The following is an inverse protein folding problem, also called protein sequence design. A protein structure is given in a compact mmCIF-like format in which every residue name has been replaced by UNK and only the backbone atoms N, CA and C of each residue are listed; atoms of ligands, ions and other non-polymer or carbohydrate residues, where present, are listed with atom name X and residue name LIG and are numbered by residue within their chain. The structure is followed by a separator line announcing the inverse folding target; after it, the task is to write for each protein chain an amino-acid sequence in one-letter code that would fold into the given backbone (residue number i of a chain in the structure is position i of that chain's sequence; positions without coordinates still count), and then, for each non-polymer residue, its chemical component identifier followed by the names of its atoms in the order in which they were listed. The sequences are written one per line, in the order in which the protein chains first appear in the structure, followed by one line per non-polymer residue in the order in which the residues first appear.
data_IF_305233154897
#
_entry.id   IF_305233154897
#
_cell.length_a   1.000
_cell.length_b   1.000
_cell.length_c   1.000
_cell.angle_alpha   90.00
_cell.angle_beta   90.00
_cell.angle_gamma   90.00
#
_symmetry.space_group_name_H-M   'P 1'
#
loop_
_entity.id
_entity.type
_entity.pdbx_description
1 polymer ?
#
# COMPACT_ATOMS: atom_id res chain seq x y z
N UNK A 1 -12.30 57.37 41.73
CA UNK A 1 -13.00 55.98 42.30
C UNK A 1 -12.19 55.01 41.55
N UNK A 2 -11.49 54.12 41.62
CA UNK A 2 -11.91 53.40 42.18
C UNK A 2 -12.69 51.80 41.72
N UNK A 3 -12.63 50.49 41.18
CA UNK A 3 -11.59 49.77 42.12
C UNK A 3 -11.69 47.83 40.98
N UNK A 4 -10.99 47.59 41.16
CA UNK A 4 -10.84 45.87 41.44
C UNK A 4 -12.79 45.44 40.30
N UNK A 5 -11.81 44.15 39.32
CA UNK A 5 -11.22 42.87 40.09
C UNK A 5 -11.68 41.39 38.57
N UNK A 6 -10.93 40.42 38.83
CA UNK A 6 -10.94 39.23 38.61
C UNK A 6 -10.21 39.10 36.86
N UNK A 7 -9.62 38.04 36.09
CA UNK A 7 -9.17 37.12 36.64
C UNK A 7 -8.12 36.15 35.93
N UNK A 8 -7.44 35.30 36.28
CA UNK A 8 -6.24 34.56 36.09
C UNK A 8 -6.79 33.09 35.24
N UNK A 9 -5.91 32.92 33.80
CA UNK A 9 -6.20 31.66 32.92
C UNK A 9 -4.83 31.30 32.83
N UNK A 10 -5.05 30.50 33.67
CA UNK A 10 -3.34 29.59 33.57
C UNK A 10 -3.92 28.40 31.99
N UNK A 11 -2.81 28.52 31.74
CA UNK A 11 -3.25 27.89 29.95
C UNK A 11 -2.22 26.43 30.10
N UNK A 12 -2.96 25.31 30.84
CA UNK A 12 -1.83 24.08 30.56
C UNK A 12 -1.84 24.12 29.39
N UNK A 13 -0.62 23.93 28.81
CA UNK A 13 -0.31 23.10 27.38
C UNK A 13 0.50 22.07 27.70
N UNK A 14 -0.57 20.84 27.88
CA UNK A 14 0.07 19.49 27.75
C UNK A 14 1.12 19.15 26.93
N UNK A 15 2.74 18.92 26.97
CA UNK A 15 3.44 18.28 26.10
C UNK A 15 3.58 17.11 26.39
N UNK A 16 3.61 15.98 25.45
CA UNK A 16 3.92 14.86 25.05
C UNK A 16 5.22 14.66 24.48
N UNK A 17 5.96 13.71 25.28
CA UNK A 17 7.62 13.66 24.83
C UNK A 17 7.36 12.33 24.75
N UNK A 18 7.26 11.67 23.17
CA UNK A 18 8.16 10.54 23.22
C UNK A 18 9.59 10.20 22.92
N UNK A 19 10.06 9.34 24.27
CA UNK A 19 11.21 9.08 24.45
C UNK A 19 11.81 7.81 23.72
N UNK A 20 11.88 7.21 22.77
CA UNK A 20 12.54 6.21 22.36
C UNK A 20 11.12 5.47 20.95
N UNK A 21 11.35 5.54 19.70
CA UNK A 21 11.34 4.48 18.86
C UNK A 21 12.22 3.86 18.24
N UNK A 22 12.26 2.18 18.33
CA UNK A 22 12.68 1.48 17.95
C UNK A 22 12.44 0.42 17.42
N UNK A 23 13.29 0.56 16.11
CA UNK A 23 12.53 -0.47 15.16
C UNK A 23 13.87 -1.34 14.57
N UNK A 24 13.60 -2.62 15.10
CA UNK A 24 15.04 -3.87 15.04
C UNK A 24 14.58 -4.46 13.59
N UNK A 25 15.59 -3.79 12.20
CA UNK A 25 16.06 -4.56 11.70
C UNK A 25 16.24 -5.52 11.64
N UNK A 26 16.21 -6.96 11.22
CA UNK A 26 16.36 -8.48 11.42
C UNK A 26 17.33 -8.70 10.15
N UNK A 27 18.77 -8.02 10.60
CA UNK A 27 19.85 -9.39 9.59
C UNK A 27 20.78 -9.32 10.79
N UNK A 28 21.01 -10.42 11.70
CA UNK A 28 22.24 -10.61 12.48
C UNK A 28 22.27 -12.34 12.84
N UNK A 29 22.99 -13.41 12.40
CA UNK A 29 23.56 -14.49 12.82
C UNK A 29 25.08 -14.02 13.66
N UNK A 30 25.31 -14.52 14.37
CA UNK A 30 26.53 -15.11 14.76
C UNK A 30 26.84 -15.32 16.14
N UNK A 31 27.46 -16.20 17.07
CA UNK A 31 27.88 -16.69 18.04
C UNK A 31 28.80 -15.99 18.82
N UNK A 32 28.49 -16.86 20.01
CA UNK A 32 28.94 -16.35 21.37
C UNK A 32 30.53 -15.64 21.52
N UNK A 33 30.85 -15.16 22.50
CA UNK A 33 31.71 -15.05 23.53
C UNK A 33 31.87 -14.10 24.68
N UNK A 34 32.10 -14.41 25.50
CA UNK A 34 32.76 -13.74 26.82
C UNK A 34 32.28 -12.40 27.59
N UNK A 35 31.87 -12.93 28.68
CA UNK A 35 31.42 -11.51 30.23
C UNK A 35 32.29 -10.41 30.08
N UNK A 36 31.62 -9.29 30.06
CA UNK A 36 31.85 -8.43 31.39
C UNK A 36 31.41 -7.81 31.84
N UNK A 37 31.25 -7.78 33.14
CA UNK A 37 30.18 -7.06 34.21
C UNK A 37 30.82 -5.53 34.66
N UNK A 38 30.45 -4.52 34.31
CA UNK A 38 30.82 -3.10 35.38
C UNK A 38 29.51 -2.42 35.94
N UNK A 39 29.53 -1.85 36.89
CA UNK A 39 28.41 -1.46 37.76
C UNK A 39 28.33 0.22 37.60
N UNK A 40 26.74 0.50 37.76
CA UNK A 40 26.51 2.07 38.45
C UNK A 40 26.85 3.42 37.65
N UNK A 41 25.91 4.23 37.38
CA UNK A 41 25.52 5.53 38.12
C UNK A 41 25.69 6.72 36.65
N UNK A 42 24.66 7.29 36.16
CA UNK A 42 24.47 8.91 36.59
C UNK A 42 24.94 10.01 36.11
N UNK A 43 24.62 10.24 34.67
CA UNK A 43 24.89 11.82 34.75
C UNK A 43 24.05 12.05 33.35
N UNK A 44 22.46 13.09 33.53
CA UNK A 44 22.00 13.70 32.42
C UNK A 44 22.62 14.73 31.67
N UNK A 45 23.38 14.51 30.48
CA UNK A 45 23.36 15.62 29.58
C UNK A 45 23.46 15.50 27.94
N UNK A 46 22.96 15.73 28.11
CA UNK A 46 22.26 15.70 26.46
C UNK A 46 23.70 16.20 25.15
N UNK A 47 24.12 15.64 24.51
CA UNK A 47 24.84 15.96 23.29
C UNK A 47 25.23 14.84 22.14
N UNK A 48 24.38 14.81 21.36
CA UNK A 48 24.25 14.07 20.35
C UNK A 48 24.98 14.56 19.14
N UNK A 49 26.30 13.82 19.08
CA UNK A 49 27.15 13.67 18.08
C UNK A 49 27.24 12.08 17.40
N UNK A 50 26.75 11.83 16.43
CA UNK A 50 26.73 10.76 15.36
C UNK A 50 27.92 11.03 14.33
N UNK A 51 28.43 10.34 14.47
CA UNK A 51 29.57 9.73 13.84
C UNK A 51 29.68 8.53 13.29
N UNK A 52 28.49 9.14 12.05
CA UNK A 52 28.63 7.10 10.96
C UNK A 52 30.33 7.14 10.10
N UNK A 53 30.91 5.73 10.24
CA UNK A 53 31.63 5.77 9.31
C UNK A 53 30.86 4.68 8.08
N UNK A 54 31.36 4.75 7.13
CA UNK A 54 30.34 3.68 6.08
C UNK A 54 31.70 2.86 6.00
N UNK A 55 30.84 1.13 6.12
CA UNK A 55 31.63 0.47 5.45
C UNK A 55 30.66 -0.10 4.21
N UNK A 56 31.93 -0.01 2.73
CA UNK A 56 31.26 -0.14 2.03
C UNK A 56 31.91 -1.48 1.75
N UNK A 57 30.48 -2.40 1.97
CA UNK A 57 30.10 -3.75 0.94
C UNK A 57 30.18 -3.73 -0.15
N UNK A 58 31.30 -3.95 -0.78
CA UNK A 58 31.02 -4.74 -2.29
C UNK A 58 30.12 -5.68 -2.65
N UNK A 59 29.06 -5.16 -2.96
CA UNK A 59 27.94 -6.36 -3.72
C UNK A 59 28.21 -7.07 -4.79
N UNK A 60 28.60 -8.32 -5.03
CA UNK A 60 28.92 -9.58 -5.39
C UNK A 60 27.73 -9.50 -7.06
N UNK A 61 28.62 -9.49 -8.00
CA UNK A 61 27.31 -9.35 -9.16
C UNK A 61 27.47 -11.07 -9.36
N UNK A 62 25.49 -11.36 -9.98
CA UNK A 62 25.62 -12.05 -9.87
C UNK A 62 24.73 -12.21 -11.83
N UNK A 63 24.91 -13.36 -12.69
CA UNK A 63 23.96 -13.20 -14.06
C UNK A 63 23.53 -14.62 -13.58
N UNK A 64 22.39 -14.86 -14.56
CA UNK A 64 20.69 -15.74 -14.66
C UNK A 64 20.58 -16.39 -16.07
N UNK A 65 21.10 -17.70 -16.39
CA UNK A 65 20.98 -18.26 -16.95
C UNK A 65 19.98 -18.92 -18.13
N UNK A 66 19.65 -19.47 -19.15
CA UNK A 66 18.18 -19.05 -19.48
C UNK A 66 17.41 -19.95 -19.02
N UNK A 67 17.85 -21.23 -17.97
CA UNK A 67 16.94 -22.22 -17.25
C UNK A 67 16.77 -21.36 -15.92
N UNK A 68 17.43 -20.32 -15.55
CA UNK A 68 16.82 -19.55 -14.41
C UNK A 68 17.97 -19.54 -12.85
N UNK A 69 19.26 -20.22 -13.14
CA UNK A 69 20.26 -20.32 -12.38
C UNK A 69 20.77 -19.63 -12.25
N UNK A 70 21.20 -19.08 -11.21
CA UNK A 70 22.13 -17.50 -10.55
C UNK A 70 23.26 -18.36 -10.53
N UNK A 71 24.47 -17.52 -11.39
CA UNK A 71 26.01 -17.75 -11.18
C UNK A 71 26.62 -16.67 -10.83
N UNK A 72 27.66 -16.88 -9.67
CA UNK A 72 28.48 -15.50 -9.67
C UNK A 72 29.67 -15.30 -10.34
N UNK A 73 29.89 -13.78 -10.79
CA UNK A 73 30.45 -13.61 -12.74
C UNK A 73 31.85 -14.55 -12.15
N UNK A 74 32.53 -14.14 -10.42
CA UNK A 74 34.07 -14.57 -10.51
C UNK A 74 33.80 -16.06 -10.51
N UNK A 75 33.04 -16.45 -10.69
CA UNK A 75 32.74 -17.66 -11.05
C UNK A 75 33.08 -18.43 -12.82
N UNK A 76 33.07 -17.19 -13.40
CA UNK A 76 32.95 -17.48 -14.92
C UNK A 76 34.43 -17.41 -15.30
N UNK A 77 34.84 -17.82 -16.64
CA UNK A 77 35.78 -17.93 -17.00
C UNK A 77 36.21 -16.36 -17.89
N UNK A 78 37.53 -16.17 -18.14
CA UNK A 78 37.78 -14.62 -17.78
C UNK A 78 37.39 -14.06 -19.38
N UNK A 79 37.44 -15.00 -20.24
CA UNK A 79 36.74 -14.80 -21.57
C UNK A 79 35.13 -14.65 -21.29
N UNK A 80 34.36 -15.33 -20.72
CA UNK A 80 32.83 -15.28 -20.63
C UNK A 80 32.42 -14.03 -19.59
N UNK A 81 33.64 -13.68 -18.72
CA UNK A 81 33.61 -12.18 -17.45
C UNK A 81 33.62 -11.03 -18.29
N UNK A 82 34.54 -11.13 -19.41
CA UNK A 82 34.21 -10.12 -20.86
C UNK A 82 33.91 -9.98 -21.37
N UNK A 83 32.58 -11.33 -21.85
CA UNK A 83 31.41 -10.83 -22.29
C UNK A 83 30.42 -10.71 -21.98
N UNK A 84 30.20 -10.82 -20.39
CA UNK A 84 29.10 -10.71 -19.32
C UNK A 84 29.32 -8.98 -19.54
N UNK A 85 30.43 -8.44 -18.87
CA UNK A 85 31.14 -6.99 -18.89
C UNK A 85 30.74 -5.87 -20.31
N UNK A 86 31.23 -7.05 -21.28
CA UNK A 86 30.75 -6.30 -22.75
C UNK A 86 29.16 -5.88 -23.07
N UNK A 87 28.51 -7.18 -22.76
CA UNK A 87 27.05 -7.33 -22.58
C UNK A 87 26.32 -5.83 -21.81
N UNK A 88 26.48 -5.82 -20.41
CA UNK A 88 26.04 -4.97 -19.55
C UNK A 88 26.73 -4.18 -19.77
N UNK A 89 27.79 -3.05 -20.51
CA UNK A 89 28.14 -2.12 -21.15
C UNK A 89 27.25 -1.56 -22.37
N UNK A 90 27.31 -2.67 -23.28
CA UNK A 90 26.06 -2.93 -24.14
C UNK A 90 24.53 -2.51 -23.94
N UNK A 91 24.19 -2.81 -22.78
CA UNK A 91 22.68 -2.84 -22.29
C UNK A 91 22.88 -1.34 -21.64
N UNK A 92 24.41 -0.94 -20.79
CA UNK A 92 24.27 0.68 -20.47
C UNK A 92 23.75 1.69 -21.11
N UNK A 93 24.59 1.68 -22.63
CA UNK A 93 24.86 2.11 -23.74
C UNK A 93 23.50 2.31 -24.97
N UNK A 94 22.92 1.14 -24.46
CA UNK A 94 21.40 1.13 -25.08
C UNK A 94 21.51 0.54 -26.57
N UNK A 95 22.75 0.09 -27.06
CA UNK A 95 22.83 -0.56 -28.14
C UNK A 95 22.48 -1.51 -28.52
N UNK A 96 21.11 -2.63 -27.87
CA UNK A 96 20.52 -3.64 -28.43
C UNK A 96 19.76 -3.17 -28.35
N UNK A 97 18.60 -4.19 -28.97
CA UNK A 97 17.27 -4.42 -28.30
C UNK A 97 17.59 -5.79 -27.70
N UNK A 98 17.00 -4.88 -26.55
CA UNK A 98 17.25 -5.58 -24.94
C UNK A 98 16.92 -4.53 -24.01
N UNK A 99 16.33 -5.06 -22.70
CA UNK A 99 14.72 -5.01 -22.27
C UNK A 99 14.94 -3.29 -21.71
N UNK A 100 13.31 -2.71 -22.12
CA UNK A 100 12.86 -1.17 -22.22
C UNK A 100 13.52 -0.84 -20.41
N UNK A 101 13.54 0.32 -20.62
CA UNK A 101 14.38 1.22 -19.80
C UNK A 101 13.34 1.51 -18.67
N UNK A 102 13.57 1.53 -17.49
CA UNK A 102 12.58 1.76 -16.29
C UNK A 102 13.09 2.83 -15.24
N UNK A 103 12.23 3.82 -14.76
CA UNK A 103 12.46 4.95 -13.85
C UNK A 103 12.67 4.62 -12.28
N UNK A 104 13.40 5.86 -11.52
CA UNK A 104 14.05 5.13 -10.19
C UNK A 104 12.22 5.31 -9.72
N UNK A 105 10.91 4.83 -10.09
CA UNK A 105 9.50 4.36 -9.31
C UNK A 105 9.17 3.03 -10.09
N UNK A 106 10.26 2.77 -10.25
CA UNK A 106 9.66 1.00 -11.41
C UNK A 106 8.91 1.16 -12.14
N UNK A 107 8.27 2.01 -13.04
CA UNK A 107 7.89 2.21 -14.00
C UNK A 107 8.80 2.02 -15.49
N UNK A 108 8.04 1.65 -16.09
CA UNK A 108 8.31 0.92 -17.35
C UNK A 108 8.66 2.39 -18.29
N UNK A 109 9.15 2.63 -18.93
CA UNK A 109 9.42 3.41 -20.27
C UNK A 109 8.62 3.53 -21.54
N UNK A 110 7.02 2.91 -21.50
CA UNK A 110 6.37 3.19 -22.06
C UNK A 110 6.74 4.53 -22.29
N UNK A 111 6.77 4.74 -23.20
CA UNK A 111 7.32 6.78 -23.48
C UNK A 111 5.70 7.06 -23.37
N UNK A 112 5.22 8.03 -21.94
CA UNK A 112 3.91 8.35 -22.03
C UNK A 112 3.72 9.52 -23.07
N UNK A 113 4.59 10.11 -23.89
CA UNK A 113 5.09 10.64 -25.49
C UNK A 113 5.16 9.29 -25.98
N UNK A 114 4.33 9.29 -27.38
CA UNK A 114 4.96 7.98 -28.25
C UNK A 114 6.51 7.84 -28.35
N UNK A 115 6.97 6.76 -29.32
CA UNK A 115 8.36 7.22 -29.26
C UNK A 115 9.01 8.33 -29.55
N UNK A 116 10.22 8.90 -29.72
CA UNK A 116 10.25 9.84 -30.27
C UNK A 116 10.71 9.94 -31.42
N UNK A 117 9.60 10.14 -32.22
CA UNK A 117 9.47 10.35 -33.49
C UNK A 117 9.33 12.00 -33.70
N UNK A 118 10.03 12.71 -33.88
CA UNK A 118 10.06 13.92 -33.91
C UNK A 118 8.58 14.40 -34.09
N UNK A 119 8.70 15.97 -33.98
CA UNK A 119 7.38 16.35 -34.37
C UNK A 119 7.90 16.60 -35.86
N UNK A 120 7.62 15.76 -36.87
CA UNK A 120 7.99 15.22 -38.18
C UNK A 120 7.33 14.27 -38.82
N UNK A 121 6.21 13.26 -38.77
CA UNK A 121 5.25 12.89 -39.54
C UNK A 121 4.55 13.84 -40.20
N UNK A 122 4.58 12.98 -41.76
CA UNK A 122 4.20 14.25 -42.37
C UNK A 122 2.74 14.09 -42.16
N UNK A 123 2.19 15.15 -42.55
CA UNK A 123 0.89 15.89 -42.63
C UNK A 123 0.61 16.07 -43.77
N UNK A 124 1.19 15.24 -44.99
CA UNK A 124 0.69 15.08 -46.32
C UNK A 124 -0.79 13.68 -46.13
N UNK A 125 -1.69 14.70 -46.67
CA UNK A 125 -2.83 13.83 -46.74
C UNK A 125 -2.21 12.54 -47.63
N UNK A 126 -2.43 11.55 -47.13
CA UNK A 126 -2.50 10.06 -47.51
C UNK A 126 -4.31 9.75 -48.12
N UNK A 127 -4.83 10.19 -47.93
CA UNK A 127 -6.52 9.92 -48.31
C UNK A 127 -7.15 10.91 -47.53
N UNK A 128 -8.24 12.10 -48.80
CA UNK A 128 -8.95 12.68 -48.25
C UNK A 128 -10.63 12.79 -47.15
N UNK A 129 -10.51 11.56 -46.79
CA UNK A 129 -11.89 10.77 -46.07
C UNK A 129 -11.62 9.22 -45.27
N UNK A 130 -11.49 9.61 -44.46
CA UNK A 130 -11.60 8.35 -43.62
C UNK A 130 -12.90 7.69 -43.66
N UNK A 131 -12.95 6.50 -44.38
CA UNK A 131 -14.31 5.93 -43.92
C UNK A 131 -14.98 5.06 -43.01
N UNK A 132 -13.30 3.86 -42.89
CA UNK A 132 -13.69 3.44 -41.74
C UNK A 132 -12.54 2.90 -41.19
N UNK A 133 -12.89 2.25 -40.01
CA UNK A 133 -11.68 1.78 -38.94
C UNK A 133 -12.13 0.12 -38.75
N UNK A 134 -11.26 -0.81 -38.80
CA UNK A 134 -10.87 -2.40 -38.47
C UNK A 134 -10.21 -2.21 -37.76
N UNK A 135 -10.65 -3.03 -36.05
CA UNK A 135 -9.91 -3.30 -35.38
C UNK A 135 -9.52 -4.38 -34.60
N UNK A 136 -8.22 -5.34 -35.17
CA UNK A 136 -8.13 -6.34 -34.97
C UNK A 136 -7.16 -7.05 -33.64
N UNK A 137 -7.63 -8.24 -33.29
CA UNK A 137 -7.07 -8.59 -31.70
C UNK A 137 -5.58 -8.86 -32.63
N UNK A 138 -5.06 -9.30 -33.50
CA UNK A 138 -3.92 -9.96 -34.03
C UNK A 138 -3.34 -9.55 -35.07
N UNK A 139 -1.62 -9.20 -35.12
CA UNK A 139 -1.12 -8.60 -36.04
C UNK A 139 -1.48 -9.78 -37.74
N UNK A 140 -1.33 -11.58 -37.14
CA UNK A 140 -1.94 -12.07 -38.25
C UNK A 140 -3.13 -12.12 -39.06
N UNK A 141 -3.99 -11.24 -38.30
CA UNK A 141 -5.40 -10.92 -39.58
C UNK A 141 -5.32 -9.76 -40.16
N UNK A 142 -4.33 -9.23 -40.13
CA UNK A 142 -4.31 -7.68 -40.78
C UNK A 142 -3.81 -8.18 -42.74
N UNK A 143 -4.50 -7.31 -43.49
CA UNK A 143 -4.81 -7.64 -44.70
C UNK A 143 -3.87 -6.45 -45.18
N UNK A 144 -3.07 -6.50 -45.74
CA UNK A 144 -1.73 -5.67 -46.44
C UNK A 144 -2.50 -5.00 -47.32
N UNK A 145 -3.27 -5.67 -48.06
CA UNK A 145 -4.64 -5.04 -49.17
C UNK A 145 -5.51 -3.84 -49.01
N UNK A 146 -5.99 -3.94 -48.22
CA UNK A 146 -6.84 -3.09 -47.13
C UNK A 146 -8.03 -3.28 -46.70
N UNK A 147 -8.77 -2.76 -46.40
CA UNK A 147 -11.09 -3.18 -46.57
C UNK A 147 -11.28 -2.57 -47.67
N UNK A 148 -11.95 -3.21 -48.09
CA UNK A 148 -13.31 -2.73 -49.34
C UNK A 148 -14.47 -2.32 -48.46
N UNK A 149 -15.34 -1.06 -48.55
CA UNK A 149 -16.46 -1.34 -48.21
C UNK A 149 -17.09 -1.17 -47.17
N UNK A 150 -15.85 -1.08 -45.62
CA UNK A 150 -16.36 -0.60 -44.25
C UNK A 150 -16.48 0.26 -44.26
N UNK A 151 -17.49 1.02 -43.64
CA UNK A 151 -18.01 2.13 -43.16
C UNK A 151 -17.88 2.25 -41.63
N UNK A 152 -17.68 2.93 -41.40
CA UNK A 152 -17.66 3.23 -39.42
C UNK A 152 -16.84 2.30 -39.02
N UNK A 153 -16.88 1.20 -37.58
CA UNK A 153 -16.11 0.71 -37.03
C UNK A 153 -16.57 -0.69 -37.66
N UNK A 154 -15.20 -1.62 -37.19
CA UNK A 154 -15.48 -2.74 -37.47
C UNK A 154 -14.44 -3.66 -36.15
N UNK A 155 -14.86 -4.41 -35.40
CA UNK A 155 -14.13 -5.28 -34.83
C UNK A 155 -15.08 -6.46 -34.05
N UNK A 156 -13.91 -7.42 -34.06
CA UNK A 156 -14.38 -8.60 -33.55
C UNK A 156 -14.19 -9.23 -31.80
N UNK A 157 -13.93 -7.68 -31.04
CA UNK A 157 -13.88 -8.33 -29.65
C UNK A 157 -15.43 -8.54 -29.14
N UNK A 158 -15.33 -9.27 -27.70
CA UNK A 158 -16.41 -9.66 -27.18
C UNK A 158 -16.61 -8.24 -26.20
N UNK A 159 -15.56 -8.03 -25.50
CA UNK A 159 -15.84 -6.42 -24.49
C UNK A 159 -15.57 -5.13 -25.02
N UNK A 160 -16.05 -5.37 -26.32
CA UNK A 160 -15.31 -3.78 -26.84
C UNK A 160 -16.01 -2.58 -26.30
N UNK A 161 -14.67 -1.14 -25.96
CA UNK A 161 -15.25 -0.08 -24.75
C UNK A 161 -15.92 0.80 -25.73
N UNK A 162 -16.91 1.31 -25.37
CA UNK A 162 -17.92 2.25 -26.18
C UNK A 162 -16.84 3.42 -26.02
N UNK A 163 -16.04 4.02 -25.36
CA UNK A 163 -15.69 5.11 -25.71
C UNK A 163 -14.48 5.12 -26.45
N UNK A 164 -13.99 3.92 -26.92
CA UNK A 164 -13.22 3.91 -27.93
C UNK A 164 -13.35 4.24 -28.99
N UNK A 165 -14.98 3.36 -29.51
CA UNK A 165 -15.86 3.58 -30.42
C UNK A 165 -16.30 5.17 -30.92
N UNK A 166 -16.40 5.98 -29.65
CA UNK A 166 -16.84 7.27 -29.42
C UNK A 166 -15.76 7.63 -30.27
N UNK A 167 -13.78 7.78 -29.64
CA UNK A 167 -12.80 8.09 -29.70
C UNK A 167 -12.74 8.15 -31.30
N UNK A 168 -12.77 6.67 -31.89
CA UNK A 168 -12.29 6.39 -34.00
C UNK A 168 -13.56 7.30 -34.53
N UNK A 169 -15.00 7.16 -33.51
CA UNK A 169 -15.82 7.69 -34.37
C UNK A 169 -15.16 9.11 -34.93
N UNK A 170 -14.73 10.25 -34.11
CA UNK A 170 -14.26 11.64 -34.34
C UNK A 170 -13.47 11.52 -35.58
N UNK A 171 -13.00 10.68 -35.70
CA UNK A 171 -11.93 10.86 -37.16
C UNK A 171 -12.52 10.14 -38.47
N UNK A 172 -13.63 9.48 -37.53
CA UNK A 172 -14.50 9.10 -39.41
C UNK A 172 -14.85 10.44 -40.28
N UNK A 173 -14.78 10.44 -41.76
CA UNK A 173 -15.32 11.50 -42.35
C UNK A 173 -13.61 12.63 -42.60
N UNK A 174 -13.15 12.81 -41.95
CA UNK A 174 -11.44 13.44 -41.61
C UNK A 174 -10.82 12.70 -42.66
N UNK A 175 -9.87 13.61 -42.91
CA UNK A 175 -8.37 13.54 -44.19
C UNK A 175 -7.47 12.93 -43.01
N UNK A 176 -6.54 12.20 -43.61
CA UNK A 176 -5.60 10.91 -43.10
C UNK A 176 -4.67 11.09 -43.24
N UNK A 177 -3.82 11.59 -42.38
CA UNK A 177 -2.11 11.81 -42.56
C UNK A 177 -1.46 10.47 -41.65
N UNK A 178 -0.02 10.72 -41.93
CA UNK A 178 0.96 9.71 -40.98
C UNK A 178 0.48 10.16 -39.18
N UNK A 179 0.54 11.89 -39.37
CA UNK A 179 0.63 12.55 -38.42
C UNK A 179 -1.08 12.26 -37.94
N UNK A 180 -2.27 12.22 -38.31
CA UNK A 180 -3.58 12.33 -37.89
C UNK A 180 -3.83 10.82 -36.92
N UNK A 181 -3.23 10.05 -38.26
CA UNK A 181 -2.84 8.45 -37.36
C UNK A 181 -2.38 8.06 -36.05
N UNK A 182 -1.20 8.74 -35.98
CA UNK A 182 -0.41 8.72 -34.69
C UNK A 182 -1.27 9.31 -33.83
N UNK A 183 -1.54 10.08 -33.77
CA UNK A 183 -2.70 11.01 -32.69
C UNK A 183 -3.96 10.20 -32.50
N UNK A 184 -4.57 9.39 -33.74
CA UNK A 184 -5.61 8.46 -33.35
C UNK A 184 -5.08 7.24 -32.42
N UNK A 185 -4.13 6.76 -32.86
CA UNK A 185 -3.42 5.78 -32.42
C UNK A 185 -3.72 6.04 -30.60
N UNK A 186 -2.73 6.88 -30.41
CA UNK A 186 -2.35 7.42 -28.83
C UNK A 186 -4.05 7.93 -28.03
N UNK A 187 -4.97 8.15 -29.00
CA UNK A 187 -6.43 8.60 -28.36
C UNK A 187 -6.57 7.22 -27.78
N UNK A 188 -6.88 6.24 -29.17
CA UNK A 188 -7.52 4.63 -29.24
C UNK A 188 -7.09 4.25 -27.58
N UNK A 189 -5.49 3.90 -27.64
CA UNK A 189 -4.63 3.74 -26.10
C UNK A 189 -5.02 4.33 -24.81
N UNK A 190 -5.69 5.40 -24.58
CA UNK A 190 -6.19 6.44 -23.71
C UNK A 190 -7.34 6.31 -23.25
N UNK A 191 -8.73 6.04 -24.53
CA UNK A 191 -9.44 5.64 -24.48
C UNK A 191 -9.73 4.06 -23.61
N UNK A 192 -9.04 3.11 -24.05
CA UNK A 192 -8.76 1.82 -23.62
C UNK A 192 -8.58 1.96 -21.90
N UNK A 193 -7.58 2.63 -22.14
CA UNK A 193 -7.57 3.05 -19.90
C UNK A 193 -8.14 3.52 -19.30
N UNK A 194 -9.14 4.91 -20.08
CA UNK A 194 -10.10 4.85 -19.56
C UNK A 194 -11.07 3.95 -19.32
N UNK A 195 -11.32 3.38 -20.32
CA UNK A 195 -12.30 2.49 -19.99
C UNK A 195 -12.13 1.56 -18.90
N UNK A 196 -10.50 1.73 -18.38
CA UNK A 196 -10.25 0.31 -17.37
C UNK A 196 -9.21 -0.65 -17.63
N UNK A 197 -8.72 -0.59 -19.14
CA UNK A 197 -7.75 -1.86 -19.72
C UNK A 197 -6.74 -0.91 -19.62
N UNK A 198 -5.44 -1.22 -18.02
CA UNK A 198 -4.47 -0.53 -18.35
C UNK A 198 -3.52 -0.94 -18.83
N UNK A 199 -3.29 -2.08 -19.28
CA UNK A 199 -2.01 -2.68 -20.26
C UNK A 199 -2.76 -2.84 -21.88
N UNK A 200 -2.62 -1.86 -22.89
CA UNK A 200 -2.82 -2.22 -23.90
C UNK A 200 -2.28 -1.97 -24.91
N UNK A 201 -2.05 -2.35 -25.75
CA UNK A 201 -1.13 -2.08 -27.09
C UNK A 201 -2.14 -1.61 -28.43
N UNK A 202 -1.73 -0.55 -29.26
CA UNK A 202 -2.39 -0.51 -30.83
C UNK A 202 -1.02 0.01 -31.50
N UNK A 203 -1.14 -1.06 -32.43
CA UNK A 203 -0.53 -1.50 -33.00
C UNK A 203 -1.01 -0.60 -34.82
N UNK A 204 -0.43 0.36 -35.34
CA UNK A 204 -0.76 0.47 -36.52
C UNK A 204 0.66 -0.03 -37.69
N UNK A 205 -0.26 -1.63 -38.38
CA UNK A 205 0.70 -2.06 -39.55
C UNK A 205 0.52 -2.01 -40.43
N UNK A 206 1.58 -1.97 -41.67
CA UNK A 206 1.83 -1.49 -43.32
C UNK A 206 0.81 -2.04 -43.40
N UNK A 207 -0.17 -1.10 -44.32
CA UNK A 207 -1.17 -1.77 -44.99
C UNK A 207 -1.29 -0.72 -46.71
N UNK A 208 -2.17 -0.87 -47.48
CA UNK A 208 -2.82 0.18 -47.91
C UNK A 208 -4.19 0.51 -47.55
N UNK A 209 -4.25 1.78 -47.41
CA UNK A 209 -5.11 2.73 -46.50
C UNK A 209 -6.07 3.34 -48.24
N UNK A 210 -6.06 3.06 -49.75
CA UNK A 210 -6.61 3.87 -50.67
C UNK A 210 -7.87 3.76 -50.46
N UNK A 211 -8.45 2.78 -50.21
CA UNK A 211 -9.94 2.31 -50.26
C UNK A 211 -10.60 3.13 -49.15
N UNK A 212 -9.78 4.06 -47.91
CA UNK A 212 -10.28 4.89 -46.85
C UNK A 212 -10.55 4.24 -45.59
N UNK A 213 -10.08 2.89 -45.69
CA UNK A 213 -10.34 2.16 -44.21
C UNK A 213 -8.82 1.97 -43.64
N UNK A 214 -8.58 1.71 -42.33
CA UNK A 214 -7.53 1.72 -41.27
C UNK A 214 -8.18 0.80 -40.65
N UNK A 215 -6.86 -0.31 -40.59
CA UNK A 215 -6.61 -1.48 -39.36
C UNK A 215 -5.76 -0.98 -38.50
N UNK A 216 -6.38 -1.42 -37.39
CA UNK A 216 -5.69 -1.33 -36.00
C UNK A 216 -5.77 -3.01 -35.54
N UNK A 217 -4.51 -2.78 -34.91
CA UNK A 217 -4.29 -4.40 -34.06
C UNK A 217 -4.13 -3.93 -32.77
N UNK A 218 -5.59 -3.96 -32.00
CA UNK A 218 -5.53 -3.64 -30.41
C UNK A 218 -4.85 -5.30 -29.26
N UNK A 219 -3.97 -5.05 -28.41
CA UNK A 219 -3.31 -6.29 -27.44
C UNK A 219 -3.50 -6.13 -26.57
N UNK A 220 -4.68 -6.47 -25.81
CA UNK A 220 -5.46 -6.22 -24.60
C UNK A 220 -4.18 -7.47 -23.76
N UNK A 221 -3.66 -6.66 -22.61
CA UNK A 221 -2.72 -7.05 -21.80
C UNK A 221 -3.31 -8.44 -21.34
N UNK A 222 -3.25 -10.26 -21.22
CA UNK A 222 -3.37 -11.34 -20.42
C UNK A 222 -2.39 -11.63 -19.27
N UNK A 223 -2.95 -11.40 -17.67
CA UNK A 223 -2.10 -12.07 -16.91
C UNK A 223 -1.56 -13.88 -17.33
N UNK A 224 0.29 -13.43 -17.43
CA UNK A 224 0.57 -14.49 -17.59
C UNK A 224 0.71 -15.28 -16.24
N UNK A 225 1.69 -14.62 -15.46
CA UNK A 225 1.63 -15.14 -13.67
C UNK A 225 1.56 -13.67 -12.74
N UNK A 226 2.11 -13.77 -11.85
CA UNK A 226 2.40 -12.92 -10.58
C UNK A 226 3.59 -13.42 -9.60
N UNK A 227 4.38 -12.93 -9.78
CA UNK A 227 5.54 -12.53 -8.82
C UNK A 227 5.00 -11.90 -7.76
N UNK A 228 6.12 -12.19 -7.11
CA UNK A 228 5.92 -11.03 -5.22
C UNK A 228 7.23 -10.96 -5.20
N UNK A 229 8.07 -9.83 -4.78
CA UNK A 229 9.51 -9.39 -4.46
C UNK A 229 9.34 -8.92 -3.29
N UNK A 230 10.81 -9.49 -2.21
CA UNK A 230 10.80 -8.54 -1.06
C UNK A 230 10.10 -9.69 -0.06
N UNK A 231 10.23 -10.69 0.06
CA UNK A 231 9.52 -11.67 0.96
C UNK A 231 10.03 -12.77 0.86
N UNK A 232 9.65 -13.73 2.02
CA UNK A 232 10.25 -15.28 2.14
C UNK A 232 9.00 -16.50 1.27
N UNK A 233 9.01 -17.14 0.42
CA UNK A 233 8.45 -18.46 -0.21
C UNK A 233 7.36 -18.26 0.38
N UNK A 234 6.97 -18.68 1.79
CA UNK A 234 5.54 -18.66 2.37
C UNK A 234 4.46 -17.65 2.05
N UNK A 235 5.38 -16.02 2.57
CA UNK A 235 4.80 -15.32 2.33
C UNK A 235 4.26 -14.60 0.90
N UNK A 236 4.85 -14.91 -0.03
CA UNK A 236 4.67 -14.54 -1.62
C UNK A 236 3.50 -15.64 -1.47
N UNK A 237 3.47 -16.97 -1.60
CA UNK A 237 2.48 -17.77 -2.01
C UNK A 237 1.20 -17.21 -1.20
N UNK A 238 1.49 -16.62 -0.08
CA UNK A 238 0.06 -16.11 0.75
C UNK A 238 -0.56 -14.67 -0.04
N UNK A 239 0.60 -14.27 -0.71
CA UNK A 239 0.13 -12.69 -1.39
C UNK A 239 -0.27 -12.92 -2.67
N UNK A 240 0.38 -13.99 -3.56
CA UNK A 240 -0.46 -14.29 -4.80
C UNK A 240 -1.86 -15.12 -4.58
N UNK A 241 -2.16 -15.58 -3.04
CA UNK A 241 -3.08 -16.27 -3.40
C UNK A 241 -4.19 -15.32 -3.12
N UNK A 242 -3.85 -14.18 -2.72
CA UNK A 242 -5.09 -13.17 -2.43
C UNK A 242 -5.56 -12.20 -3.62
N UNK A 243 -5.01 -12.68 -4.72
CA UNK A 243 -5.20 -12.06 -6.08
C UNK A 243 -6.06 -12.75 -6.52
N UNK A 244 -7.19 -11.99 -6.98
CA UNK A 244 -8.62 -12.60 -7.76
C UNK A 244 -8.16 -13.38 -9.17
N UNK A 245 -7.48 -11.90 -9.48
CA UNK A 245 -7.21 -12.29 -11.20
C UNK A 245 -6.46 -13.93 -11.01
N UNK A 246 -6.93 -14.34 -12.25
CA UNK A 246 -5.82 -15.84 -12.52
C UNK A 246 -5.15 -15.88 -14.03
N UNK A 247 -4.18 -16.61 -14.08
CA UNK A 247 -3.66 -16.75 -15.61
C UNK A 247 -4.66 -16.67 -17.03
N UNK A 248 -4.02 -15.88 -17.92
CA UNK A 248 -4.94 -16.17 -18.72
C UNK A 248 -6.05 -14.84 -18.88
N UNK A 249 -6.51 -14.14 -17.26
CA UNK A 249 -7.11 -13.36 -17.60
C UNK A 249 -6.73 -12.09 -18.15
N UNK A 250 -8.34 -11.16 -18.82
CA UNK A 250 -7.93 -9.89 -19.21
C UNK A 250 -7.38 -8.99 -17.92
N UNK A 251 -6.77 -8.36 -18.25
CA UNK A 251 -5.81 -7.35 -16.84
C UNK A 251 -6.91 -5.93 -17.02
N UNK A 252 -7.70 -5.99 -15.96
CA UNK A 252 -8.97 -4.87 -15.50
C UNK A 252 -8.36 -4.31 -14.28
N UNK A 253 -8.42 -2.35 -14.53
CA UNK A 253 -8.07 -1.69 -13.55
C UNK A 253 -8.93 -1.62 -12.07
N UNK A 254 -10.11 -2.18 -12.14
CA UNK A 254 -11.10 -2.16 -11.26
C UNK A 254 -10.74 -3.22 -10.46
N UNK A 255 -10.08 -4.43 -10.81
CA UNK A 255 -10.29 -5.93 -9.99
C UNK A 255 -8.75 -5.93 -9.65
N UNK A 256 -7.50 -5.27 -10.35
CA UNK A 256 -6.25 -5.10 -9.98
C UNK A 256 -6.03 -4.41 -8.20
N UNK A 257 -7.23 -3.01 -8.79
CA UNK A 257 -7.16 -2.50 -7.91
C UNK A 257 -7.67 -2.83 -6.30
N UNK A 258 -8.98 -3.37 -6.42
CA UNK A 258 -9.30 -4.14 -5.38
C UNK A 258 -8.54 -5.03 -4.61
N UNK A 259 -7.72 -5.79 -5.66
CA UNK A 259 -7.15 -6.87 -4.66
C UNK A 259 -6.03 -6.04 -4.21
N UNK A 260 -5.25 -4.59 -4.85
CA UNK A 260 -4.14 -3.82 -4.50
C UNK A 260 -4.61 -3.20 -3.15
N UNK A 261 -5.57 -2.85 -2.93
CA UNK A 261 -6.38 -1.93 -1.72
C UNK A 261 -6.64 -3.13 -0.82
N UNK A 262 -6.79 -4.34 -1.15
CA UNK A 262 -6.95 -5.86 0.27
C UNK A 262 -5.64 -5.92 0.28
N UNK A 263 -4.69 -6.18 0.03
CA UNK A 263 -3.33 -6.19 -0.07
C UNK A 263 -2.61 -5.10 1.29
N UNK A 264 -3.03 -3.73 0.61
CA UNK A 264 -2.96 -2.72 1.48
C UNK A 264 -3.41 -2.40 2.49
N UNK A 265 -4.41 -3.10 2.99
CA UNK A 265 -5.52 -3.20 4.05
C UNK A 265 -4.74 -3.15 5.59
N UNK A 266 -3.55 -4.11 5.33
CA UNK A 266 -2.51 -4.31 6.91
C UNK A 266 -1.30 -3.81 6.70
N UNK A 267 -1.42 -3.05 8.22
CA UNK A 267 -0.88 -1.41 8.84
C UNK A 267 0.69 -2.43 8.60
N UNK A 268 0.84 -3.34 8.39
CA UNK A 268 2.26 -4.03 8.74
C UNK A 268 2.76 -4.09 7.14
N UNK A 269 2.68 -4.05 6.23
CA UNK A 269 3.13 -3.87 4.63
C UNK A 269 2.51 -2.74 3.93
N UNK A 270 3.00 -2.51 3.41
CA UNK A 270 2.99 -1.70 1.80
C UNK A 270 3.31 -2.52 0.70
N UNK A 271 2.17 -2.79 -0.52
CA UNK A 271 2.21 -3.33 -1.62
C UNK A 271 2.38 -2.91 -3.10
N UNK A 272 3.80 -2.42 -3.68
CA UNK A 272 3.30 -1.58 -5.01
C UNK A 272 3.15 -2.57 -5.91
N UNK A 273 2.47 -2.40 -7.04
CA UNK A 273 1.99 -3.21 -8.47
C UNK A 273 3.15 -2.64 -9.77
N UNK A 274 3.30 -3.76 -10.60
CA UNK A 274 4.11 -3.22 -11.49
C UNK A 274 3.70 -4.30 -12.70
N UNK A 275 3.39 -3.86 -13.40
CA UNK A 275 3.25 -4.53 -14.96
C UNK A 275 4.27 -4.84 -15.95
N UNK A 276 4.83 -6.14 -15.67
CA UNK A 276 6.10 -6.20 -16.81
C UNK A 276 5.58 -7.12 -18.29
N UNK A 277 6.43 -7.18 -18.82
CA UNK A 277 5.88 -8.26 -19.95
C UNK A 277 5.82 -9.46 -20.05
N UNK A 278 5.40 -9.86 -20.49
CA UNK A 278 5.36 -11.89 -20.05
C UNK A 278 6.16 -12.17 -21.13
N UNK A 279 6.61 -13.28 -21.46
CA UNK A 279 6.90 -14.49 -22.29
C UNK A 279 6.51 -14.71 -23.58
N UNK A 280 5.22 -14.92 -23.59
CA UNK A 280 4.40 -14.90 -25.12
C UNK A 280 3.63 -13.31 -25.65
N UNK A 281 2.97 -13.42 -26.67
CA UNK A 281 2.68 -12.28 -27.42
C UNK A 281 1.51 -11.83 -26.37
N UNK A 282 1.23 -10.45 -26.15
CA UNK A 282 -0.08 -10.20 -25.22
C UNK A 282 -0.36 -10.20 -23.70
N UNK A 283 0.86 -11.31 -23.72
CA UNK A 283 1.31 -11.77 -21.70
C UNK A 283 1.56 -10.42 -21.25
N UNK A 284 0.90 -10.43 -20.46
CA UNK A 284 1.57 -9.54 -18.80
C UNK A 284 2.32 -10.29 -17.47
N UNK A 285 2.78 -9.95 -17.30
CA UNK A 285 3.37 -10.48 -15.73
C UNK A 285 2.72 -8.99 -14.52
N UNK A 286 2.87 -9.40 -13.58
CA UNK A 286 2.28 -8.93 -12.65
C UNK A 286 3.64 -9.38 -10.99
N UNK A 287 3.79 -7.84 -10.98
CA UNK A 287 4.78 -7.92 -9.91
C UNK A 287 4.35 -6.94 -8.60
N UNK A 288 4.15 -7.86 -7.71
CA UNK A 288 3.67 -7.41 -6.19
C UNK A 288 4.95 -7.20 -5.63
N UNK A 289 5.89 -5.93 -5.19
CA UNK A 289 6.77 -5.25 -4.48
C UNK A 289 6.42 -5.20 -2.94
N UNK A 290 7.03 -6.39 -2.11
CA UNK A 290 6.47 -5.64 -0.64
C UNK A 290 8.04 -4.53 -0.31
N UNK A 291 7.58 -3.55 0.29
CA UNK A 291 8.57 -2.66 0.31
C UNK A 291 8.87 -1.99 1.83
N UNK A 292 8.06 -2.32 2.81
CA UNK A 292 8.33 -2.24 4.41
C UNK A 292 7.67 -3.31 5.59
N UNK A 293 8.06 -4.10 6.12
CA UNK A 293 7.85 -5.12 6.53
C UNK A 293 8.15 -5.66 7.95
N UNK A 294 8.94 -4.59 8.53
CA UNK A 294 9.07 -5.30 10.20
C UNK A 294 7.29 -4.76 10.90
N UNK A 295 7.22 -6.16 11.68
CA UNK A 295 5.61 -5.53 12.07
C UNK A 295 5.81 -5.90 13.69
N UNK A 296 6.89 -5.68 14.02
CA UNK A 296 6.94 -5.78 15.21
C UNK A 296 7.71 -4.24 15.90
N UNK A 297 6.91 -3.34 16.67
CA UNK A 297 7.56 -2.20 17.17
C UNK A 297 6.64 -1.77 18.57
N UNK A 298 7.75 -0.90 19.43
CA UNK A 298 7.11 -1.09 20.80
C UNK A 298 7.87 1.08 21.31
N UNK A 299 7.04 1.04 22.29
CA UNK A 299 7.18 2.77 22.34
C UNK A 299 7.29 2.91 23.74
N UNK A 300 7.93 3.46 24.42
CA UNK A 300 7.81 3.98 25.62
C UNK A 300 7.25 5.92 25.83
N UNK A 301 7.26 6.67 26.50
CA UNK A 301 6.62 7.51 26.56
C UNK A 301 5.98 8.12 27.88
N UNK A 302 5.88 9.14 28.16
CA UNK A 302 5.67 10.11 28.90
C UNK A 302 4.74 11.42 28.83
N UNK A 303 3.56 11.56 29.57
CA UNK A 303 3.03 12.36 29.43
C UNK A 303 2.38 13.26 30.68
N UNK A 304 2.10 14.09 31.19
CA UNK A 304 1.85 15.10 31.97
C UNK A 304 0.20 15.52 32.16
N UNK A 305 -0.60 14.78 31.20
CA UNK A 305 -2.06 14.91 31.15
C UNK A 305 -3.25 14.49 32.19
N UNK A 306 -2.39 14.21 33.29
CA UNK A 306 -3.20 13.49 34.45
C UNK A 306 -4.00 14.49 35.33
N UNK A 307 -4.78 14.24 36.43
CA UNK A 307 -5.24 15.24 37.45
C UNK A 307 -4.10 15.44 38.43
N UNK A 308 -3.93 16.09 39.48
CA UNK A 308 -3.69 15.78 40.82
C UNK A 308 -4.07 14.97 41.35
N UNK A 309 -5.45 14.41 41.11
CA UNK A 309 -5.96 13.47 42.41
C UNK A 309 -5.71 12.24 41.79
N UNK A 310 -4.79 11.60 40.46
CA UNK A 310 -4.94 10.61 39.73
C UNK A 310 -3.30 10.47 39.67
N UNK A 311 -2.07 11.53 39.80
CA UNK A 311 -1.20 11.67 39.21
C UNK A 311 -0.98 12.58 37.87
N UNK A 312 -0.17 13.54 38.05
CA UNK A 312 -0.06 14.48 36.63
C UNK A 312 0.70 13.93 35.91
N UNK A 313 1.61 13.17 36.17
CA UNK A 313 2.86 12.16 35.11
C UNK A 313 2.60 10.92 34.85
N UNK A 314 2.08 10.66 33.45
CA UNK A 314 2.04 9.09 33.66
C UNK A 314 2.79 8.85 32.36
N UNK A 315 3.57 7.52 32.43
CA UNK A 315 4.12 6.74 31.58
C UNK A 315 3.25 5.91 30.97
N UNK A 316 3.38 5.93 29.55
CA UNK A 316 2.85 5.07 28.29
C UNK A 316 4.01 3.87 27.92
N UNK A 317 3.61 2.55 27.54
CA UNK A 317 4.24 1.92 27.24
C UNK A 317 3.87 0.81 26.83
N UNK A 318 3.92 0.89 25.18
CA UNK A 318 3.37 -0.98 24.46
C UNK A 318 4.30 -1.04 23.32
N UNK A 319 3.33 -2.08 22.96
CA UNK A 319 4.26 -2.91 21.80
C UNK A 319 3.18 -3.05 20.87
N UNK A 320 3.47 -3.84 19.47
CA UNK A 320 2.95 -3.85 18.22
C UNK A 320 3.79 -4.97 17.48
N UNK A 321 2.47 -6.11 17.48
CA UNK A 321 3.43 -7.22 16.52
C UNK A 321 2.48 -8.05 15.92
N UNK A 322 2.60 -7.33 14.83
CA UNK A 322 1.60 -7.88 13.06
C UNK A 322 2.74 -9.25 12.62
N UNK A 323 1.51 -9.95 11.95
CA UNK A 323 1.44 -11.20 11.10
C UNK A 323 2.29 -12.02 12.69
N UNK A 324 2.38 -12.24 13.96
CA UNK A 324 2.28 -13.13 15.22
C UNK A 324 1.61 -14.20 15.13
N UNK A 325 0.24 -14.22 14.56
CA UNK A 325 -0.84 -15.79 14.04
C UNK A 325 -0.67 -16.26 13.02
N UNK A 326 0.68 -15.26 11.89
CA UNK A 326 -0.05 -15.28 10.40
C UNK A 326 -0.01 -13.87 10.20
N UNK A 327 0.05 -14.04 8.56
CA UNK A 327 -0.37 -12.60 7.71
C UNK A 327 -1.60 -12.08 7.84
N UNK A 328 -1.40 -10.52 8.06
CA UNK A 328 -2.56 -9.51 8.66
C UNK A 328 -3.40 -9.92 9.72
N UNK A 329 -2.34 -10.60 10.74
CA UNK A 329 -2.77 -10.69 12.49
C UNK A 329 -1.74 -10.02 12.74
N UNK A 330 -2.43 -8.92 13.50
CA UNK A 330 -1.24 -8.27 14.80
C UNK A 330 -2.03 -8.05 15.93
N UNK A 331 -1.44 -7.92 16.92
CA UNK A 331 -1.46 -7.99 18.25
C UNK A 331 -0.88 -6.73 18.90
N UNK A 332 -1.46 -6.14 19.73
CA UNK A 332 -1.29 -4.84 20.49
C UNK A 332 -1.70 -4.35 21.36
N UNK A 333 -0.86 -3.82 22.53
CA UNK A 333 -0.66 -3.82 24.02
C UNK A 333 0.09 -2.83 24.52
N UNK A 334 -0.65 -1.58 25.15
CA UNK A 334 -0.88 -0.87 25.58
C UNK A 334 -1.02 -0.62 27.16
N UNK A 335 0.09 -0.51 28.20
CA UNK A 335 0.04 0.45 29.42
C UNK A 335 -0.33 2.02 29.39
N UNK A 336 -1.34 2.36 30.20
CA UNK A 336 -1.09 3.48 31.05
C UNK A 336 -1.29 3.53 31.76
N UNK A 337 -0.21 3.98 33.05
CA UNK A 337 -0.43 4.47 34.09
C UNK A 337 0.63 5.65 35.08
N UNK A 338 0.51 5.91 36.33
CA UNK A 338 0.80 7.32 37.11
C UNK A 338 2.24 6.67 37.08
N UNK A 339 3.39 7.39 37.72
CA UNK A 339 4.58 7.22 37.69
C UNK A 339 4.79 6.19 38.86
N UNK A 340 3.84 6.32 39.89
CA UNK A 340 3.88 5.67 41.05
C UNK A 340 3.13 4.17 41.11
N UNK A 341 2.08 3.88 39.64
CA UNK A 341 1.90 2.99 39.24
C UNK A 341 0.27 2.61 40.61
N UNK A 342 -0.05 3.46 41.11
CA UNK A 342 -0.93 3.68 42.02
C UNK A 342 -2.15 3.78 42.69
N UNK A 343 -2.48 5.02 41.94
CA UNK A 343 -3.74 5.74 41.28
C UNK A 343 -4.07 5.64 40.09
N UNK A 344 -3.41 5.35 39.11
CA UNK A 344 -4.45 4.54 37.60
C UNK A 344 -3.40 3.76 37.16
N UNK A 345 -4.18 3.05 36.30
CA UNK A 345 -3.76 1.74 35.74
C UNK A 345 -4.67 1.59 34.31
N UNK A 346 -4.07 1.60 33.18
CA UNK A 346 -5.25 0.93 31.80
C UNK A 346 -4.40 0.03 31.56
N UNK A 347 -4.54 -0.72 30.86
CA UNK A 347 -4.44 -1.94 29.73
C UNK A 347 -5.31 -1.81 28.77
N UNK A 348 -4.59 -1.88 27.55
CA UNK A 348 -5.42 -2.17 26.15
C UNK A 348 -4.96 -3.07 25.72
N UNK A 349 -5.27 -4.32 25.21
CA UNK A 349 -5.63 -4.92 24.40
C UNK A 349 -6.12 -4.99 23.28
N UNK A 350 -5.49 -5.25 21.63
CA UNK A 350 -6.38 -5.01 20.85
C UNK A 350 -5.83 -6.43 19.78
N UNK A 351 -6.68 -7.01 19.32
CA UNK A 351 -6.40 -8.21 17.91
C UNK A 351 -6.63 -7.98 16.83
N UNK A 352 -6.16 -7.55 15.79
CA UNK A 352 -7.04 -7.65 14.35
C UNK A 352 -6.44 -8.93 13.53
N UNK A 353 -7.18 -8.93 12.18
CA UNK A 353 -6.90 -9.91 11.56
C UNK A 353 -8.01 -9.99 10.62
N UNK A 354 -7.43 -10.14 9.03
CA UNK A 354 -7.94 -10.58 8.25
C UNK A 354 -8.65 -11.79 8.03
N UNK A 355 -9.60 -12.28 7.97
CA UNK A 355 -10.58 -13.61 7.60
C UNK A 355 -10.20 -14.11 6.36
N UNK A 356 -10.52 -15.52 6.04
CA UNK A 356 -9.92 -16.38 4.72
C UNK A 356 -10.55 -15.88 3.53
N UNK A 357 -12.22 -15.22 3.99
CA UNK A 357 -13.04 -14.69 2.76
C UNK A 357 -13.09 -13.14 2.60
N UNK A 358 -12.10 -12.34 3.20
CA UNK A 358 -11.55 -10.99 3.09
C UNK A 358 -12.44 -10.26 3.24
N UNK A 359 -12.61 -10.52 4.60
CA UNK A 359 -13.11 -9.93 5.59
C UNK A 359 -12.22 -9.31 6.81
N UNK A 360 -12.77 -8.42 7.69
CA UNK A 360 -11.43 -8.09 8.92
C UNK A 360 -12.37 -7.97 10.36
N UNK A 361 -11.56 -8.71 10.96
CA UNK A 361 -12.43 -8.90 12.50
C UNK A 361 -10.99 -7.86 12.90
N UNK A 362 -11.58 -6.92 14.18
CA UNK A 362 -10.83 -6.51 15.52
C UNK A 362 -11.83 -6.41 16.84
N UNK A 363 -10.66 -7.32 17.83
CA UNK A 363 -11.26 -7.77 18.82
C UNK A 363 -10.65 -6.48 20.03
N UNK A 364 -11.03 -5.66 20.68
CA UNK A 364 -10.65 -4.92 21.78
C UNK A 364 -10.57 -5.32 23.36
N UNK A 365 -9.87 -5.53 24.31
CA UNK A 365 -10.21 -5.78 25.74
C UNK A 365 -9.29 -4.56 26.38
N UNK A 366 -9.92 -3.37 27.26
CA UNK A 366 -9.47 -2.89 28.24
C UNK A 366 -10.04 -3.10 29.29
N UNK A 367 -8.90 -2.51 30.49
CA UNK A 367 -9.33 -2.65 31.45
C UNK A 367 -8.63 -1.33 32.26
N UNK A 368 -9.25 -0.65 33.14
CA UNK A 368 -8.53 0.43 33.60
C UNK A 368 -9.45 0.59 35.45
N UNK A 369 -7.96 0.69 36.65
CA UNK A 369 -8.38 0.91 37.66
C UNK A 369 -8.01 2.46 38.07
N UNK A 370 -8.26 2.53 38.96
CA UNK A 370 -8.68 3.81 39.60
C UNK A 370 -8.07 3.76 41.20
N UNK A 371 -7.76 4.53 41.93
CA UNK A 371 -7.26 4.61 43.39
C UNK A 371 -7.23 6.11 43.42
N UNK A 372 -8.25 6.59 44.50
CA UNK A 372 -8.03 8.66 43.88
C UNK A 372 -8.23 8.90 45.58
N UNK A 373 -7.25 9.80 46.00
CA UNK A 373 -7.46 10.52 47.50
C UNK A 373 -7.74 11.92 47.15
N UNK A 374 -8.61 12.17 47.36
CA UNK A 374 -9.60 13.68 46.97
C UNK A 374 -9.85 14.50 47.78
N UNK A 375 -8.51 15.64 48.27
CA UNK A 375 -8.49 16.43 49.35
C UNK A 375 -10.13 17.13 49.31
N UNK A 376 -10.87 16.97 50.67
CA UNK A 376 -11.97 17.65 50.92
C UNK A 376 -12.20 18.88 51.79
N UNK A 377 -10.69 19.32 52.05
CA UNK A 377 -10.66 20.19 53.09
C UNK A 377 -10.36 19.97 54.59
N UNK A 378 -9.64 21.12 55.45
CA UNK A 378 -9.49 20.74 56.62
C UNK A 378 -8.39 19.02 57.40
N UNK A 379 -7.35 18.89 55.94
CA UNK A 379 -6.59 18.01 56.01
C UNK A 379 -6.84 16.58 55.75
N UNK A 380 -8.76 16.47 55.73
CA UNK A 380 -9.84 15.24 55.33
C UNK A 380 -9.33 14.69 53.84
N UNK A 381 -9.44 13.47 53.52
CA UNK A 381 -9.40 13.15 52.41
C UNK A 381 -10.79 12.07 52.40
N UNK A 382 -10.95 11.88 50.51
CA UNK A 382 -12.03 11.11 50.44
C UNK A 382 -11.53 10.35 49.67
N UNK A 383 -11.64 8.81 49.87
CA UNK A 383 -11.34 8.02 48.75
C UNK A 383 -12.08 7.37 47.87
N UNK A 384 -11.56 7.43 46.24
CA UNK A 384 -12.29 7.28 45.38
C UNK A 384 -12.37 6.47 44.26
N UNK A 385 -12.22 5.22 44.22
CA UNK A 385 -11.96 3.94 44.01
C UNK A 385 -13.04 3.66 41.86
N UNK A 386 -12.48 2.98 41.20
CA UNK A 386 -13.31 2.61 40.60
C UNK A 386 -12.40 1.81 39.36
N UNK A 387 -13.09 0.99 38.93
CA UNK A 387 -12.76 -0.44 37.72
C UNK A 387 -13.60 0.00 36.37
N UNK A 388 -12.45 0.07 34.95
CA UNK A 388 -13.70 -0.17 33.97
C UNK A 388 -13.06 -0.97 33.17
N UNK A 389 -13.70 -1.91 33.11
CA UNK A 389 -13.53 -2.68 31.76
C UNK A 389 -14.47 -2.94 30.35
N UNK A 390 -13.71 -2.98 29.23
CA UNK A 390 -14.71 -2.44 28.05
C UNK A 390 -14.16 -4.21 27.45
N UNK A 391 -15.12 -4.55 26.48
CA UNK A 391 -14.95 -5.63 26.11
C UNK A 391 -15.39 -5.27 23.87
N UNK A 392 -14.37 -5.23 23.09
CA UNK A 392 -15.10 -4.69 21.57
C UNK A 392 -14.87 -5.33 20.60
N UNK A 393 -16.14 -5.78 19.74
CA UNK A 393 -15.77 -6.66 18.63
C UNK A 393 -16.40 -5.70 17.26
N UNK A 394 -15.53 -5.77 16.55
CA UNK A 394 -15.53 -4.71 15.44
C UNK A 394 -15.66 -6.17 14.01
N UNK A 395 -16.75 -6.11 12.93
CA UNK A 395 -16.27 -7.05 11.44
C UNK A 395 -16.66 -6.07 10.78
N UNK A 396 -15.63 -6.14 9.42
CA UNK A 396 -15.61 -5.24 8.44
C UNK A 396 -16.07 -6.04 7.65
N UNK A 397 -16.54 -5.37 6.50
CA UNK A 397 -16.66 -6.14 5.11
C UNK A 397 -16.76 -5.09 3.81
N UNK A 398 -15.56 -5.77 3.26
CA UNK A 398 -14.88 -4.40 2.32
C UNK A 398 -16.17 -5.00 0.97
N UNK A 399 -16.57 -3.41 0.43
CA UNK A 399 -17.36 -3.86 -0.93
C UNK A 399 -16.83 -3.35 -2.13
N UNK A 400 -17.00 -4.02 -2.98
CA UNK A 400 -16.77 -3.42 -4.42
C UNK A 400 -17.14 -2.14 -4.74
N UNK A 401 -16.14 -1.18 -5.15
CA UNK A 401 -16.87 -0.30 -5.30
C UNK A 401 -16.29 0.60 -6.62
N UNK A 402 -17.10 1.20 -7.52
CA UNK A 402 -16.13 1.68 -8.81
C UNK A 402 -15.57 2.96 -8.66
N UNK A 403 -14.41 3.13 -9.75
CA UNK A 403 -13.67 4.13 -9.60
C UNK A 403 -12.45 4.56 -8.42
N UNK A 404 -11.69 3.96 -7.86
CA UNK A 404 -11.36 4.49 -6.66
C UNK A 404 -11.21 4.23 -5.66
N UNK A 405 -13.10 4.18 -5.04
CA UNK A 405 -13.40 4.41 -4.27
C UNK A 405 -13.16 3.25 -3.07
N UNK A 406 -12.73 3.41 -2.08
CA UNK A 406 -12.89 2.38 -0.64
C UNK A 406 -14.47 2.38 -0.40
N UNK A 407 -14.98 1.16 0.07
CA UNK A 407 -16.06 0.95 0.78
C UNK A 407 -16.50 -0.12 1.70
N UNK A 408 -17.05 0.20 2.56
CA UNK A 408 -16.84 -0.88 3.89
C UNK A 408 -18.22 -0.65 4.71
N UNK A 409 -18.99 -1.73 4.79
CA UNK A 409 -19.82 -2.27 6.19
C UNK A 409 -19.30 -2.59 7.20
N UNK A 410 -19.36 -1.88 8.34
CA UNK A 410 -19.34 -2.70 9.75
C UNK A 410 -20.14 -2.46 10.60
N UNK A 411 -19.89 -3.52 11.48
CA UNK A 411 -20.99 -3.99 12.37
C UNK A 411 -20.01 -4.27 13.79
N UNK A 412 -20.56 -3.89 15.03
CA UNK A 412 -19.45 -4.36 16.08
C UNK A 412 -20.41 -4.46 17.74
N UNK A 413 -19.81 -4.51 18.34
CA UNK A 413 -20.70 -4.60 19.62
C UNK A 413 -19.52 -4.03 20.27
N UNK A 414 -20.34 -3.43 21.60
CA UNK A 414 -19.65 -3.16 23.02
C UNK A 414 -20.19 -3.56 23.66
N UNK A 415 -19.58 -4.07 25.06
CA UNK A 415 -19.58 -4.61 26.57
C UNK A 415 -19.11 -3.43 27.09
N UNK A 416 -19.23 -2.75 28.01
CA UNK A 416 -18.80 -1.54 29.32
C UNK A 416 -19.04 -2.22 30.36
N UNK A 417 -18.37 -2.07 31.25
CA UNK A 417 -18.89 -2.00 32.62
C UNK A 417 -18.06 -1.18 33.36
N UNK A 418 -18.65 -0.36 34.12
CA UNK A 418 -18.13 0.50 35.57
C UNK A 418 -18.41 0.63 36.59
N UNK A 419 -17.34 0.63 37.69
CA UNK A 419 -17.85 0.42 39.05
C UNK A 419 -17.45 2.27 39.41
N UNK A 420 -17.97 2.88 40.18
CA UNK A 420 -17.30 3.88 40.80
C UNK A 420 -18.03 3.84 42.43
N UNK A 421 -16.86 3.73 43.24
CA UNK A 421 -17.09 4.06 44.41
C UNK A 421 -16.73 5.13 45.17
N UNK A 422 -17.56 5.39 45.75
CA UNK A 422 -16.81 6.75 46.79
C UNK A 422 -16.86 6.60 48.32
N UNK A 423 -15.89 6.45 49.24
CA UNK A 423 -15.89 6.15 50.88
C UNK A 423 -16.01 7.11 51.74
N UNK A 424 -16.84 7.83 52.42
CA UNK A 424 -16.72 9.00 53.13
C UNK A 424 -16.41 8.32 54.96
N UNK A 425 -15.26 8.42 55.72
CA UNK A 425 -15.34 8.18 56.74
C UNK A 425 -15.38 6.77 57.27
N UNK A 426 -15.08 5.97 56.04
CA UNK A 426 -15.26 4.31 56.82
C UNK A 426 -16.54 3.25 55.66
N UNK A 427 -17.27 4.49 55.68
CA UNK A 427 -18.47 3.74 54.94
C UNK A 427 -18.75 4.30 53.31
N UNK A 428 -18.90 3.07 52.58
CA UNK A 428 -19.30 3.49 51.01
C UNK A 428 -20.73 3.98 50.43
N UNK A 429 -20.70 5.53 50.09
CA UNK A 429 -21.76 6.21 49.75
C UNK A 429 -22.40 6.19 48.82
N UNK A 430 -21.38 5.57 47.47
CA UNK A 430 -22.01 5.20 46.00
C UNK A 430 -21.35 3.71 46.09
N UNK A 431 -22.38 1.98 45.78
CA UNK A 431 -21.91 1.51 45.00
C UNK A 431 -22.48 1.21 44.05
N UNK A 432 -22.19 1.82 42.55
CA UNK A 432 -23.56 1.60 41.78
C UNK A 432 -22.70 0.83 40.53
N UNK A 433 -22.54 0.02 39.70
CA UNK A 433 -22.07 -0.61 38.93
C UNK A 433 -23.10 -0.37 37.82
N UNK A 434 -22.41 0.13 36.39
CA UNK A 434 -23.17 0.45 35.33
C UNK A 434 -22.52 -0.44 34.26
N UNK A 435 -23.61 -0.79 33.59
CA UNK A 435 -22.94 -1.91 32.44
C UNK A 435 -23.78 -1.57 31.29
N UNK A 436 -23.17 -1.31 30.27
CA UNK A 436 -23.83 -0.88 29.02
C UNK A 436 -23.27 -1.73 28.25
N UNK A 437 -24.47 -2.69 27.06
CA UNK A 437 -24.38 -3.16 25.84
C UNK A 437 -24.72 -2.24 24.37
N UNK A 438 -23.76 -2.11 23.64
CA UNK A 438 -24.39 -1.44 22.55
C UNK A 438 -23.84 -2.33 21.19
N UNK A 439 -24.83 -2.24 20.10
CA UNK A 439 -24.85 -2.56 19.23
C UNK A 439 -24.42 -1.26 18.05
N UNK A 440 -23.70 -1.60 16.88
CA UNK A 440 -23.14 -0.74 16.01
C UNK A 440 -23.17 -1.24 14.49
N UNK A 441 -23.76 -0.85 13.37
CA UNK A 441 -23.54 -0.62 12.20
C UNK A 441 -23.31 0.38 11.48
N UNK A 442 -22.19 0.38 10.23
CA UNK A 442 -21.89 1.68 9.89
C UNK A 442 -21.43 1.20 8.35
N UNK A 443 -21.16 2.39 7.53
CA UNK A 443 -20.72 2.41 5.93
C UNK A 443 -20.10 3.46 6.22
N UNK A 444 -18.84 2.90 5.57
CA UNK A 444 -17.64 4.17 5.67
C UNK A 444 -17.80 4.02 3.75
N UNK A 445 -17.19 4.94 2.98
CA UNK A 445 -16.92 5.74 1.84
C UNK A 445 -15.66 6.54 1.96
N UNK A 446 -14.50 5.97 1.31
CA UNK A 446 -13.35 7.59 1.00
C UNK A 446 -13.30 6.96 -0.07
N UNK A 447 -12.66 8.14 -1.07
CA UNK A 447 -11.99 7.96 -2.34
C UNK A 447 -10.34 7.62 -2.07
N UNK A 448 -9.94 6.88 -2.51
CA UNK A 448 -7.71 6.36 -2.98
C UNK A 448 -7.34 7.18 -3.51
#
# INVERSE_FOLDING_TARGET
MAQRFLEKRLFQRGHSVIIGWFRRNRSLRFQSSSAMRFTTKLALKAACVVVAAPFIASAQQTVVTADGTEILVDALTPDMQAQVFETQQNLQMGRGQGPLKVNTEGQFYLNPEGAGIGNGLSEEILVDYLRGVVILPRPGDVRAEGWAGIEGIWHDFDDFPPKVGETINAYIGTPVSLASLDIMVRDVIKAYRDSGRPVVDVLLPEQDITPGVVQLVVIEGELSRIRVEGVDAEYEDYLRRQMSIKKGDEIHSRQIQQDLNWLNKSPYRKVDLIYAPGYEFGQTDIILRVVDSNPFWYYVGYENSGTEALGEDRIVAGFNWGDMFGPDQGLSYQLTADMDFSTVAGHSLVYQGALPWRHWLTLLGSYVSVDAEIPVGDGTFVKSGGESSQASLRYAIPLNAPGGQVREVQMGFDYKSSNNNLEFGGADVFDVTTVIFQFMAGYDMSLS
#
